data_IF_448118640323
#
_entry.id   IF_448118640323
#
_cell.length_a   1.000
_cell.length_b   1.000
_cell.length_c   1.000
_cell.angle_alpha   90.00
_cell.angle_beta   90.00
_cell.angle_gamma   90.00
#
_symmetry.space_group_name_H-M   'P 1'
#
loop_
_entity.id
_entity.type
_entity.pdbx_description
1 polymer ?
#
# COMPACT_ATOMS: atom_id res chain seq x y z
N UNK A 1 -20.38 -43.46 4.80
CA UNK A 1 -21.21 -43.37 3.94
C UNK A 1 -20.58 -41.99 3.66
N UNK A 2 -19.11 -41.83 2.88
CA UNK A 2 -19.71 -41.26 1.90
C UNK A 2 -19.78 -40.07 1.82
N UNK A 3 -17.84 -39.32 1.47
CA UNK A 3 -17.74 -38.01 1.59
C UNK A 3 -19.24 -37.06 1.04
N UNK A 4 -19.25 -36.09 1.61
CA UNK A 4 -19.54 -34.39 0.45
C UNK A 4 -18.25 -33.85 0.94
N UNK A 5 -17.76 -34.20 -0.33
CA UNK A 5 -16.48 -33.58 -0.84
C UNK A 5 -16.30 -32.32 -1.04
N UNK A 6 -15.70 -30.71 -0.82
CA UNK A 6 -15.74 -29.79 -1.20
C UNK A 6 -15.95 -29.46 -2.93
N UNK A 7 -17.13 -29.74 -2.80
CA UNK A 7 -17.22 -29.61 -4.31
C UNK A 7 -18.47 -28.85 -4.79
N UNK A 8 -18.62 -27.31 -4.34
CA UNK A 8 -20.11 -26.73 -4.45
C UNK A 8 -18.97 -25.05 -4.49
N UNK A 9 -17.79 -24.91 -4.48
CA UNK A 9 -16.94 -23.32 -4.21
C UNK A 9 -16.38 -22.68 -4.87
N UNK A 10 -16.64 -23.34 -6.29
CA UNK A 10 -15.56 -22.31 -7.81
C UNK A 10 -16.78 -21.52 -8.16
N UNK A 11 -18.02 -22.42 -8.31
CA UNK A 11 -19.07 -22.07 -9.24
C UNK A 11 -19.37 -20.76 -8.44
N UNK A 12 -20.18 -20.85 -7.32
CA UNK A 12 -20.50 -19.75 -6.56
C UNK A 12 -19.79 -18.64 -6.66
N UNK A 13 -18.25 -18.77 -6.43
CA UNK A 13 -17.31 -17.69 -7.02
C UNK A 13 -17.73 -16.84 -8.37
N UNK A 14 -17.73 -17.43 -8.99
CA UNK A 14 -18.01 -17.37 -10.66
C UNK A 14 -19.16 -15.88 -10.33
N UNK A 15 -20.32 -17.06 -10.15
CA UNK A 15 -21.48 -16.14 -9.90
C UNK A 15 -21.84 -14.92 -9.26
N UNK A 16 -20.98 -15.10 -8.26
CA UNK A 16 -21.01 -13.45 -7.21
C UNK A 16 -20.08 -12.55 -7.65
N UNK A 17 -19.06 -13.05 -8.44
CA UNK A 17 -17.85 -12.04 -9.17
C UNK A 17 -18.54 -10.56 -9.93
N UNK A 18 -19.35 -10.88 -10.99
CA UNK A 18 -20.06 -9.98 -11.57
C UNK A 18 -20.91 -8.61 -10.76
N UNK A 19 -21.25 -9.39 -9.16
CA UNK A 19 -22.00 -8.25 -8.52
C UNK A 19 -21.35 -7.61 -7.35
N UNK A 20 -19.70 -8.62 -7.02
CA UNK A 20 -18.90 -7.76 -6.36
C UNK A 20 -17.63 -7.05 -7.17
N UNK A 21 -16.90 -7.53 -8.32
CA UNK A 21 -16.20 -6.73 -9.51
C UNK A 21 -16.32 -5.42 -9.49
N UNK A 22 -18.05 -4.89 -9.84
CA UNK A 22 -17.86 -3.18 -9.63
C UNK A 22 -17.79 -2.45 -8.03
N UNK A 23 -17.62 -2.82 -7.17
CA UNK A 23 -17.67 -2.57 -6.16
C UNK A 23 -16.27 -2.55 -5.79
N UNK A 24 -15.39 -3.75 -5.94
CA UNK A 24 -13.87 -4.22 -5.75
C UNK A 24 -13.10 -3.29 -6.47
N UNK A 25 -13.43 -3.25 -7.95
CA UNK A 25 -13.06 -2.52 -9.23
C UNK A 25 -12.77 -1.19 -8.19
N UNK A 26 -14.02 -0.70 -8.13
CA UNK A 26 -14.22 1.01 -7.31
C UNK A 26 -13.46 1.15 -6.19
N UNK A 27 -12.94 0.33 -5.23
CA UNK A 27 -12.15 0.27 -3.88
C UNK A 27 -11.13 0.52 -4.35
N UNK A 28 -10.08 -0.42 -5.03
CA UNK A 28 -8.94 -0.90 -5.81
C UNK A 28 -8.63 0.98 -6.28
N UNK A 29 -9.60 1.29 -7.06
CA UNK A 29 -9.53 2.38 -7.71
C UNK A 29 -8.85 3.65 -6.87
N UNK A 30 -9.90 3.65 -5.88
CA UNK A 30 -10.06 5.12 -4.83
C UNK A 30 -8.73 4.94 -3.90
N UNK A 31 -8.57 3.46 -3.61
CA UNK A 31 -7.51 3.24 -2.49
C UNK A 31 -5.66 3.36 -3.28
N UNK A 32 -5.58 2.63 -4.66
CA UNK A 32 -4.51 2.92 -5.34
C UNK A 32 -4.52 4.10 -5.51
N UNK A 33 -5.00 4.47 -6.38
CA UNK A 33 -4.80 5.48 -7.65
C UNK A 33 -4.03 7.00 -6.22
N UNK A 34 -4.42 7.21 -5.33
CA UNK A 34 -4.02 8.29 -4.68
C UNK A 34 -2.49 7.33 -4.00
N UNK A 35 -2.74 6.40 -3.44
CA UNK A 35 -1.06 6.07 -2.83
C UNK A 35 -0.21 5.92 -4.44
N UNK A 36 -0.44 5.66 -5.53
CA UNK A 36 0.32 5.88 -6.93
C UNK A 36 0.40 6.97 -7.24
N UNK A 37 -0.40 8.18 -7.06
CA UNK A 37 0.40 9.32 -7.11
C UNK A 37 1.23 9.83 -5.69
N UNK A 38 1.56 9.21 -4.79
CA UNK A 38 2.12 9.64 -3.44
C UNK A 38 3.85 8.93 -4.02
N UNK A 39 3.63 7.68 -4.11
CA UNK A 39 4.53 6.98 -5.06
C UNK A 39 5.51 7.88 -5.85
N UNK A 40 4.54 8.06 -6.75
CA UNK A 40 5.02 8.75 -8.15
C UNK A 40 5.67 9.86 -7.82
N UNK A 41 5.00 10.93 -7.06
CA UNK A 41 5.63 12.30 -6.68
C UNK A 41 6.95 12.17 -5.60
N UNK A 42 7.22 10.87 -4.84
CA UNK A 42 8.00 10.08 -4.40
C UNK A 42 9.49 10.47 -4.74
N UNK A 43 9.35 9.57 -6.43
CA UNK A 43 10.47 9.93 -7.14
C UNK A 43 10.38 11.19 -8.44
N UNK A 44 9.76 12.30 -7.73
CA UNK A 44 10.00 13.52 -8.50
C UNK A 44 10.72 14.56 -7.75
N UNK A 45 11.66 15.40 -8.52
CA UNK A 45 12.61 16.13 -7.54
C UNK A 45 11.68 17.00 -7.33
N UNK A 46 10.70 17.81 -7.93
CA UNK A 46 9.78 19.22 -7.60
C UNK A 46 8.32 18.51 -8.73
N UNK A 47 7.52 19.44 -7.98
CA UNK A 47 5.84 19.29 -8.26
C UNK A 47 5.68 20.12 -9.99
N UNK A 48 5.15 19.44 -10.83
CA UNK A 48 5.59 20.41 -12.37
C UNK A 48 4.58 21.47 -12.67
N UNK A 49 3.75 21.71 -11.07
CA UNK A 49 3.07 22.68 -11.37
C UNK A 49 3.22 23.97 -11.66
N UNK A 50 5.13 24.11 -10.91
CA UNK A 50 5.69 25.36 -11.46
C UNK A 50 6.47 25.38 -12.40
N UNK A 51 5.69 25.35 -13.38
CA UNK A 51 6.87 25.02 -14.71
C UNK A 51 8.43 24.72 -14.97
N UNK A 52 8.92 24.11 -13.93
CA UNK A 52 10.22 23.41 -13.53
C UNK A 52 10.36 22.12 -14.35
N UNK A 53 11.11 21.93 -15.10
CA UNK A 53 12.19 20.65 -15.63
C UNK A 53 11.75 19.43 -14.16
N UNK A 54 10.99 18.51 -14.24
CA UNK A 54 10.54 17.72 -13.52
C UNK A 54 11.78 16.45 -14.02
N UNK A 55 12.17 15.85 -13.22
CA UNK A 55 13.55 14.57 -13.09
C UNK A 55 12.94 13.90 -12.20
N UNK A 56 13.32 12.26 -13.08
CA UNK A 56 13.33 11.00 -11.70
C UNK A 56 14.41 11.27 -10.81
N UNK A 57 14.33 11.31 -9.42
CA UNK A 57 15.49 11.41 -8.55
C UNK A 57 15.13 9.95 -7.45
N UNK A 58 16.15 9.97 -6.72
CA UNK A 58 16.41 8.87 -5.37
C UNK A 58 16.56 9.83 -4.80
N UNK A 59 17.25 11.03 -4.59
CA UNK A 59 17.17 11.49 -3.86
C UNK A 59 16.72 11.82 -2.14
N UNK A 60 15.64 11.82 -2.36
CA UNK A 60 14.50 12.07 -1.67
C UNK A 60 14.64 11.00 -0.37
N UNK A 61 15.19 9.83 -1.15
CA UNK A 61 15.31 8.70 -0.01
C UNK A 61 16.25 8.87 0.58
N UNK A 62 17.39 8.93 0.22
CA UNK A 62 18.89 8.81 0.67
C UNK A 62 19.01 10.41 1.48
N UNK A 63 18.20 11.41 1.47
CA UNK A 63 17.90 12.57 2.24
C UNK A 63 17.16 11.59 3.71
N UNK A 64 16.34 10.76 3.12
CA UNK A 64 15.77 10.51 4.62
C UNK A 64 16.43 9.43 5.57
N UNK A 65 16.98 8.88 5.19
CA UNK A 65 18.45 7.95 5.54
C UNK A 65 19.76 8.59 6.19
N UNK A 66 20.17 9.33 5.26
CA UNK A 66 21.30 10.52 6.12
C UNK A 66 20.44 10.97 7.00
N UNK A 67 19.39 11.48 7.35
CA UNK A 67 19.02 12.35 8.60
C UNK A 67 18.97 11.19 9.70
N UNK A 68 19.49 11.81 10.63
CA UNK A 68 19.37 10.70 11.85
C UNK A 68 18.41 10.81 12.83
N UNK A 69 17.43 11.96 12.43
CA UNK A 69 16.34 12.18 13.14
C UNK A 69 15.18 11.26 13.01
N UNK A 70 14.89 11.02 11.48
CA UNK A 70 14.00 10.27 10.87
C UNK A 70 14.72 8.64 10.58
N UNK A 71 15.58 8.33 10.67
CA UNK A 71 15.96 6.99 11.17
C UNK A 71 15.48 6.51 12.59
N UNK A 72 15.88 7.67 13.83
CA UNK A 72 15.48 7.55 15.19
C UNK A 72 14.07 7.25 15.43
N UNK A 73 13.43 8.27 14.47
CA UNK A 73 11.55 8.10 14.71
C UNK A 73 11.24 6.93 14.12
N UNK A 74 11.81 6.72 13.16
CA UNK A 74 11.48 4.95 12.73
C UNK A 74 11.85 3.77 13.20
N UNK A 75 13.14 3.95 14.16
CA UNK A 75 13.03 2.98 14.52
C UNK A 75 12.31 3.00 16.32
N UNK A 76 11.98 4.12 16.58
CA UNK A 76 10.93 3.97 17.58
C UNK A 76 9.82 3.89 17.41
N UNK A 77 9.08 4.33 16.53
CA UNK A 77 7.76 3.80 16.02
C UNK A 77 7.66 2.37 15.75
N UNK A 78 8.88 1.70 15.17
CA UNK A 78 8.76 -0.13 15.19
C UNK A 78 8.73 -0.83 16.45
N UNK A 79 9.62 -0.33 17.31
CA UNK A 79 9.86 -1.28 18.85
C UNK A 79 8.61 -0.70 19.27
N UNK A 80 7.81 0.44 19.38
CA UNK A 80 6.44 0.71 19.93
C UNK A 80 5.72 -0.54 19.55
N UNK A 81 5.84 -0.53 18.09
CA UNK A 81 4.32 -1.18 17.20
C UNK A 81 4.80 -2.69 17.91
N UNK A 82 6.29 -2.80 17.90
CA UNK A 82 6.61 -4.70 18.25
C UNK A 82 5.97 -4.80 19.58
N UNK A 83 6.91 -3.96 20.53
CA UNK A 83 6.14 -3.99 21.59
C UNK A 83 4.55 -4.16 22.63
N UNK A 84 4.06 -3.59 21.99
CA UNK A 84 2.26 -3.45 22.01
C UNK A 84 1.63 -4.39 21.26
N UNK A 85 2.23 -5.22 20.24
CA UNK A 85 1.68 -6.71 19.43
C UNK A 85 2.25 -7.52 20.49
N UNK A 86 3.75 -7.37 21.06
CA UNK A 86 3.69 -8.81 21.68
C UNK A 86 3.51 -8.60 23.21
N UNK A 87 2.87 -7.17 24.03
CA UNK A 87 1.86 -7.54 24.94
C UNK A 87 0.45 -7.90 24.63
N UNK A 88 0.17 -7.58 23.42
CA UNK A 88 -1.54 -7.84 23.25
C UNK A 88 -1.78 -8.69 22.30
N UNK A 89 -0.52 -9.53 22.68
CA UNK A 89 -0.94 -11.38 21.71
C UNK A 89 -0.93 -12.24 22.90
#
# INVERSE_FOLDING_TARGET
MAGQAATGSRSGLRSALPLLLPAYLWLTVAIFLPLSAMVFFSFMTELPLSGRAWSFTLDNYTAFLSQGLYGTLLLASLRLGLEVTLWCV
#
